data_IF_439913416837
#
_entry.id   IF_439913416837
#
_cell.length_a   1.000
_cell.length_b   1.000
_cell.length_c   1.000
_cell.angle_alpha   90.00
_cell.angle_beta   90.00
_cell.angle_gamma   90.00
#
_symmetry.space_group_name_H-M   'P 1'
#
loop_
_entity.id
_entity.type
_entity.pdbx_description
1 polymer ?
#
# COMPACT_ATOMS: atom_id res chain seq x y z
N UNK A 1 -1.07 11.68 -25.56
CA UNK A 1 -1.16 10.39 -25.33
C UNK A 1 0.25 9.80 -26.00
N UNK A 2 1.06 9.43 -25.65
CA UNK A 2 1.96 8.74 -26.02
C UNK A 2 2.47 7.28 -25.88
N UNK A 3 2.73 7.08 -27.21
CA UNK A 3 2.85 5.47 -27.42
C UNK A 3 4.20 4.94 -28.15
N UNK A 4 5.09 4.13 -27.77
CA UNK A 4 6.81 4.16 -27.71
C UNK A 4 6.91 2.38 -27.78
N UNK A 5 8.01 1.93 -28.83
CA UNK A 5 8.36 0.46 -28.92
C UNK A 5 8.86 0.41 -27.79
N UNK A 6 10.55 1.25 -27.34
CA UNK A 6 11.16 1.21 -26.57
C UNK A 6 11.36 3.19 -26.02
N UNK A 7 12.02 3.17 -24.84
CA UNK A 7 11.87 4.56 -24.48
C UNK A 7 13.57 4.76 -23.39
N UNK A 8 14.60 5.19 -23.83
CA UNK A 8 15.35 5.84 -23.16
C UNK A 8 15.54 7.12 -23.54
N UNK A 9 15.42 7.87 -21.98
CA UNK A 9 14.59 9.20 -21.70
C UNK A 9 13.68 9.84 -21.34
N UNK A 10 13.28 10.98 -21.47
CA UNK A 10 11.51 10.96 -20.90
C UNK A 10 10.20 10.89 -21.70
N UNK A 11 9.39 10.90 -21.45
CA UNK A 11 8.12 10.50 -21.87
C UNK A 11 6.88 11.21 -21.30
N UNK A 12 6.37 12.31 -21.83
CA UNK A 12 5.32 13.32 -20.92
C UNK A 12 4.34 13.37 -21.65
N UNK A 13 2.97 12.94 -21.15
CA UNK A 13 1.98 13.00 -21.54
C UNK A 13 0.58 14.03 -20.52
N UNK A 14 -0.60 14.04 -21.48
CA UNK A 14 -1.57 14.63 -20.61
C UNK A 14 -2.11 13.30 -19.83
N UNK A 15 -2.76 12.64 -20.54
CA UNK A 15 -3.49 11.55 -20.20
C UNK A 15 -2.20 10.37 -20.22
N UNK A 16 -1.93 9.82 -20.90
CA UNK A 16 -1.34 8.32 -20.78
C UNK A 16 -0.26 8.19 -21.84
N UNK A 17 1.11 7.58 -20.87
CA UNK A 17 2.41 7.04 -21.75
C UNK A 17 1.90 5.41 -21.74
N UNK A 18 2.44 4.96 -22.97
CA UNK A 18 2.80 3.44 -23.33
C UNK A 18 4.14 3.50 -23.55
N UNK A 19 4.68 2.57 -23.10
CA UNK A 19 5.49 1.62 -23.53
C UNK A 19 5.70 0.35 -23.56
N UNK A 20 6.20 -0.37 -24.77
CA UNK A 20 5.90 -2.19 -24.88
C UNK A 20 7.05 -2.93 -24.77
N UNK A 21 8.20 -2.33 -24.53
CA UNK A 21 9.65 -2.74 -24.23
C UNK A 21 10.00 -2.37 -22.87
N UNK A 22 10.47 -3.02 -21.90
CA UNK A 22 11.06 -2.54 -20.80
C UNK A 22 12.36 -1.16 -21.37
N UNK A 23 11.84 -0.09 -20.25
CA UNK A 23 12.30 1.07 -20.64
C UNK A 23 13.80 1.46 -19.44
N UNK A 24 13.92 2.42 -19.93
CA UNK A 24 14.90 3.45 -19.19
C UNK A 24 14.56 4.56 -19.44
N UNK A 25 14.73 5.63 -17.80
CA UNK A 25 14.12 6.76 -18.08
C UNK A 25 13.06 7.45 -17.03
N UNK A 26 12.14 8.06 -17.50
CA UNK A 26 11.06 8.69 -17.11
C UNK A 26 9.79 8.77 -17.65
N UNK A 27 8.65 8.34 -17.20
CA UNK A 27 7.38 8.73 -18.06
C UNK A 27 6.66 9.48 -16.78
N UNK A 28 5.96 10.47 -18.02
CA UNK A 28 5.31 11.44 -16.91
C UNK A 28 4.11 11.53 -17.42
N UNK A 29 2.53 11.19 -16.26
CA UNK A 29 1.34 11.76 -17.06
C UNK A 29 0.10 12.24 -15.87
N UNK A 30 -0.53 13.00 -16.11
CA UNK A 30 -1.64 13.61 -15.56
C UNK A 30 -2.15 12.44 -15.07
N UNK A 31 -2.15 10.94 -15.75
CA UNK A 31 -3.37 9.78 -16.05
C UNK A 31 -2.31 8.92 -15.66
N UNK A 32 -1.73 8.07 -16.25
CA UNK A 32 -1.60 6.64 -16.14
C UNK A 32 0.06 6.71 -17.25
N UNK A 33 0.52 5.93 -16.39
CA UNK A 33 1.93 5.35 -17.08
C UNK A 33 1.71 3.93 -17.08
N UNK A 34 2.48 3.65 -18.45
CA UNK A 34 1.75 2.29 -18.17
C UNK A 34 3.13 1.19 -19.34
N UNK A 35 4.00 0.09 -18.49
CA UNK A 35 5.07 -0.23 -19.19
C UNK A 35 5.31 -1.92 -19.23
N UNK A 36 5.89 -1.97 -19.96
CA UNK A 36 6.15 -4.35 -20.14
C UNK A 36 7.31 -4.23 -18.85
N UNK A 37 8.11 -2.99 -18.46
CA UNK A 37 8.80 -3.04 -17.24
C UNK A 37 9.56 -1.73 -17.62
N UNK A 38 10.27 -1.90 -16.58
CA UNK A 38 11.00 -0.62 -16.03
C UNK A 38 12.54 -1.11 -15.58
N UNK A 39 13.72 -0.82 -16.55
CA UNK A 39 15.01 -1.17 -16.17
C UNK A 39 15.68 -0.55 -15.28
N UNK A 40 15.56 0.80 -15.59
CA UNK A 40 16.37 1.32 -14.71
C UNK A 40 15.47 2.99 -14.45
N UNK A 41 14.23 3.29 -14.11
CA UNK A 41 13.75 4.85 -14.37
C UNK A 41 12.65 4.74 -13.43
N UNK A 42 11.74 6.16 -13.37
CA UNK A 42 10.37 6.41 -12.73
C UNK A 42 9.55 6.62 -13.36
N UNK A 43 8.10 6.40 -12.99
CA UNK A 43 6.85 6.74 -13.26
C UNK A 43 6.32 7.34 -12.52
N UNK A 44 5.78 8.65 -12.89
CA UNK A 44 5.20 9.20 -12.07
C UNK A 44 3.69 9.68 -12.51
N UNK A 45 2.39 9.07 -12.42
CA UNK A 45 1.22 9.23 -12.78
C UNK A 45 0.11 9.41 -12.01
N UNK A 46 -0.66 10.59 -12.12
CA UNK A 46 -1.66 11.26 -10.84
C UNK A 46 -2.68 9.98 -10.59
N UNK A 47 -3.14 9.17 -11.65
CA UNK A 47 -3.96 7.95 -11.28
C UNK A 47 -3.50 6.76 -11.27
N UNK A 48 -2.48 6.32 -12.23
CA UNK A 48 -1.78 5.01 -12.39
C UNK A 48 -0.53 4.96 -12.32
N UNK A 49 0.30 3.96 -12.21
CA UNK A 49 1.74 3.63 -12.72
C UNK A 49 1.62 1.94 -13.40
N UNK A 50 1.49 1.30 -13.76
CA UNK A 50 1.69 -0.40 -14.02
C UNK A 50 3.00 -0.90 -14.71
N UNK A 51 4.06 -1.44 -14.42
CA UNK A 51 4.96 -2.42 -14.84
C UNK A 51 4.41 -3.38 -15.21
N UNK A 52 3.79 -4.01 -16.28
CA UNK A 52 3.47 -5.71 -16.09
C UNK A 52 5.03 -6.13 -16.24
N UNK A 53 5.96 -6.76 -15.42
CA UNK A 53 6.99 -7.12 -15.34
C UNK A 53 8.30 -6.68 -14.20
N UNK A 54 9.66 -6.19 -14.70
CA UNK A 54 10.43 -6.06 -13.27
C UNK A 54 10.39 -4.36 -13.62
N UNK A 55 10.00 -3.85 -12.06
CA UNK A 55 9.91 -2.11 -12.38
C UNK A 55 11.61 -2.17 -11.00
N UNK A 56 11.75 -1.16 -11.55
CA UNK A 56 13.77 -1.24 -10.73
C UNK A 56 13.43 0.27 -10.82
N UNK A 57 13.52 0.99 -9.82
CA UNK A 57 13.24 2.67 -9.95
C UNK A 57 11.93 2.88 -8.76
N UNK A 58 11.44 3.70 -9.03
CA UNK A 58 10.30 4.83 -8.26
C UNK A 58 8.91 4.88 -9.28
N UNK A 59 8.02 4.25 -9.00
CA UNK A 59 6.50 4.83 -8.97
C UNK A 59 5.62 5.47 -8.24
N UNK A 60 5.37 6.87 -8.48
CA UNK A 60 4.37 7.90 -7.63
C UNK A 60 3.09 7.97 -8.68
N UNK A 61 1.87 7.93 -8.01
CA UNK A 61 0.72 8.09 -8.39
C UNK A 61 -0.31 7.23 -7.30
N UNK A 62 -1.79 7.43 -7.59
CA UNK A 62 -2.74 7.05 -7.04
C UNK A 62 -2.85 5.40 -6.93
N UNK A 63 -2.76 4.84 -8.06
CA UNK A 63 -2.59 3.07 -7.74
C UNK A 63 -0.87 3.16 -8.54
N UNK A 64 0.07 2.21 -7.85
CA UNK A 64 1.21 1.90 -8.17
C UNK A 64 1.09 0.03 -8.63
N UNK A 65 1.53 -0.71 -9.51
CA UNK A 65 1.27 -1.84 -9.72
C UNK A 65 2.99 -2.17 -10.65
N UNK A 66 3.39 -3.19 -10.16
CA UNK A 66 4.54 -4.01 -10.24
C UNK A 66 4.52 -5.66 -10.15
N UNK A 67 4.76 -6.54 -11.46
CA UNK A 67 5.14 -7.59 -11.17
C UNK A 67 6.20 -8.28 -9.83
N UNK A 68 7.28 -7.41 -10.22
CA UNK A 68 8.57 -7.34 -9.43
C UNK A 68 8.96 -6.06 -9.67
N UNK A 69 9.02 -5.49 -7.83
CA UNK A 69 9.52 -4.34 -7.62
C UNK A 69 10.68 -4.37 -6.96
N UNK A 70 12.02 -3.92 -7.30
CA UNK A 70 13.46 -3.44 -7.20
C UNK A 70 12.88 -2.06 -6.73
N UNK A 71 12.84 -1.50 -5.78
CA UNK A 71 12.61 -0.30 -5.36
C UNK A 71 11.27 0.08 -4.71
N UNK A 72 11.07 1.57 -5.08
CA UNK A 72 10.06 1.69 -3.98
C UNK A 72 8.69 2.36 -5.10
N UNK A 73 7.39 1.90 -4.16
CA UNK A 73 6.33 2.36 -4.53
C UNK A 73 5.56 3.76 -3.75
N UNK A 74 5.22 4.80 -4.03
CA UNK A 74 4.79 5.65 -3.33
C UNK A 74 3.26 6.37 -4.09
N UNK A 75 2.32 5.61 -2.58
CA UNK A 75 1.00 6.41 -3.47
C UNK A 75 -0.02 6.14 -2.24
N UNK A 76 -1.37 5.86 -3.09
CA UNK A 76 -2.49 5.62 -2.13
C UNK A 76 -2.53 3.88 -1.97
N UNK A 77 -2.55 3.59 -3.52
CA UNK A 77 -2.68 1.83 -3.24
C UNK A 77 -1.68 1.50 -4.03
N UNK A 78 -0.43 0.53 -3.08
CA UNK A 78 0.83 0.22 -3.70
C UNK A 78 0.77 -1.43 -3.73
N UNK A 79 0.87 -1.94 -5.31
CA UNK A 79 0.57 -3.81 -5.18
C UNK A 79 1.60 -3.58 -5.97
N UNK A 80 3.23 -5.11 -5.82
CA UNK A 80 3.89 -5.68 -5.98
C UNK A 80 3.91 -7.01 -5.99
N UNK A 81 3.48 -8.52 -6.91
CA UNK A 81 3.51 -9.05 -6.68
C UNK A 81 5.03 -9.81 -5.62
N UNK A 82 6.16 -10.04 -6.20
CA UNK A 82 7.39 -10.09 -5.39
C UNK A 82 8.19 -8.53 -5.19
N UNK A 83 8.55 -8.17 -4.41
CA UNK A 83 9.33 -7.46 -3.64
C UNK A 83 10.85 -7.84 -2.98
N UNK A 84 11.28 -7.84 -3.89
CA UNK A 84 12.93 -8.39 -3.27
C UNK A 84 13.43 -7.27 -2.53
N UNK A 85 13.54 -6.04 -2.96
CA UNK A 85 14.27 -5.16 -2.49
C UNK A 85 13.50 -3.50 -2.53
N UNK A 86 13.41 -2.69 -1.52
CA UNK A 86 12.93 -1.49 -1.37
C UNK A 86 11.30 -0.67 -0.36
N UNK A 87 10.76 0.15 -0.66
CA UNK A 87 9.96 0.09 0.36
C UNK A 87 8.35 0.60 -0.56
N UNK A 88 7.14 0.18 -0.26
CA UNK A 88 6.17 0.61 -0.32
C UNK A 88 5.33 1.46 0.87
N UNK A 89 4.97 3.04 -0.01
CA UNK A 89 4.69 3.40 0.87
C UNK A 89 3.54 4.46 0.83
N UNK A 90 2.15 3.92 1.50
CA UNK A 90 1.23 4.37 1.04
C UNK A 90 -0.50 3.80 2.02
N UNK A 91 -1.55 4.37 1.92
CA UNK A 91 -2.72 3.66 2.42
C UNK A 91 -2.25 2.61 2.63
N UNK A 92 -2.95 1.88 1.35
CA UNK A 92 -3.06 0.24 1.18
C UNK A 92 -1.71 -0.39 0.54
N UNK A 93 -0.55 -1.14 1.07
CA UNK A 93 0.08 -2.12 0.40
C UNK A 93 -0.11 -3.05 0.34
N UNK A 94 -0.01 -4.09 -0.87
CA UNK A 94 0.14 -5.46 -1.16
C UNK A 94 1.42 -5.77 -1.36
N UNK A 95 1.97 -7.05 -0.97
CA UNK A 95 3.08 -8.10 -1.56
C UNK A 95 2.78 -8.89 -1.69
N UNK A 96 3.22 -9.87 -2.10
CA UNK A 96 3.50 -11.39 -1.88
C UNK A 96 4.77 -11.67 -0.79
N UNK A 97 5.94 -11.09 -1.00
CA UNK A 97 7.09 -10.83 0.12
C UNK A 97 6.48 -10.88 1.54
N UNK A 98 6.53 -11.88 2.43
CA UNK A 98 6.30 -11.33 3.81
C UNK A 98 7.46 -10.60 4.65
N UNK A 99 8.80 -10.20 3.77
CA UNK A 99 9.51 -9.89 3.98
C UNK A 99 9.77 -8.27 3.64
N UNK A 100 8.91 -7.69 2.87
CA UNK A 100 8.94 -6.31 2.01
C UNK A 100 8.81 -5.23 3.06
N UNK A 101 9.70 -4.30 3.11
CA UNK A 101 8.94 -3.10 3.52
C UNK A 101 7.66 -2.19 3.25
N UNK A 102 7.02 -2.13 4.07
CA UNK A 102 5.62 -1.49 4.17
C UNK A 102 5.12 -0.20 5.03
N UNK A 103 4.74 0.66 4.46
CA UNK A 103 4.46 2.18 5.65
C UNK A 103 3.27 2.93 4.97
N UNK A 104 2.22 1.93 6.06
CA UNK A 104 0.55 2.63 5.37
C UNK A 104 -0.05 2.31 6.03
N UNK A 105 -1.65 2.72 6.12
CA UNK A 105 -2.43 2.05 7.53
C UNK A 105 -3.07 0.90 7.12
N UNK A 106 -2.92 -0.14 5.79
CA UNK A 106 -3.27 -1.54 5.86
C UNK A 106 -1.95 -1.97 5.12
N UNK A 107 -1.07 -2.74 5.62
CA UNK A 107 -0.44 -3.46 4.88
C UNK A 107 -0.60 -4.50 4.86
N UNK A 108 -0.63 -5.49 3.57
CA UNK A 108 -1.02 -6.88 3.37
C UNK A 108 -0.53 -7.90 2.68
N UNK A 109 -0.12 -8.88 3.21
CA UNK A 109 0.51 -9.86 2.23
C UNK A 109 0.24 -11.54 2.63
N UNK A 110 0.16 -12.60 2.14
CA UNK A 110 -0.60 -13.75 1.81
C UNK A 110 -0.81 -14.57 3.48
N UNK A 111 -0.07 -14.10 4.44
CA UNK A 111 0.12 -14.60 5.53
C UNK A 111 -0.59 -13.62 6.53
N UNK A 112 -0.79 -12.27 5.96
CA UNK A 112 -2.13 -11.55 6.91
C UNK A 112 -3.28 -12.07 7.87
N UNK A 113 -2.61 -11.67 9.04
CA UNK A 113 -4.25 -12.21 9.60
C UNK A 113 -5.26 -11.54 9.61
N UNK A 114 -6.58 -11.16 9.36
CA UNK A 114 -7.58 -10.29 9.56
C UNK A 114 -8.48 -10.41 10.75
N UNK A 115 -8.30 -9.65 11.64
CA UNK A 115 -9.35 -10.44 12.96
C UNK A 115 -10.53 -8.62 12.51
N UNK A 116 -11.82 -9.52 13.15
CA UNK A 116 -12.87 -8.77 13.66
C UNK A 116 -12.88 -8.53 15.39
N UNK A 117 -12.87 -7.24 15.62
CA UNK A 117 -12.53 -6.90 17.16
C UNK A 117 -14.09 -6.40 17.46
N UNK A 118 -14.49 -6.40 18.72
CA UNK A 118 -15.36 -5.48 19.32
C UNK A 118 -15.61 -4.96 20.53
N UNK A 119 -14.92 -4.34 21.28
CA UNK A 119 -14.98 -3.86 22.55
C UNK A 119 -15.58 -2.96 23.25
N UNK A 120 -15.62 -2.53 24.42
CA UNK A 120 -15.86 -1.24 24.83
C UNK A 120 -14.73 -0.66 25.53
N UNK A 121 -14.92 0.62 26.00
CA UNK A 121 -14.01 1.44 26.32
C UNK A 121 -13.94 2.68 27.58
N UNK A 122 -13.65 3.52 28.18
CA UNK A 122 -13.72 4.57 28.96
C UNK A 122 -14.42 5.77 27.88
N UNK A 123 -13.71 5.65 26.95
CA UNK A 123 -14.08 7.14 26.46
C UNK A 123 -15.46 6.82 24.72
N UNK A 124 -15.42 5.34 24.43
CA UNK A 124 -16.03 4.92 23.76
C UNK A 124 -16.95 3.71 24.13
N UNK A 125 -18.01 3.43 24.34
CA UNK A 125 -19.14 2.74 25.08
C UNK A 125 -19.09 1.52 24.07
N UNK A 126 -19.42 1.45 22.66
CA UNK A 126 -18.90 0.34 21.57
C UNK A 126 -17.73 0.71 20.86
N UNK A 127 -16.98 -0.07 20.60
CA UNK A 127 -16.36 0.04 19.39
C UNK A 127 -16.37 -0.93 18.43
N UNK A 128 -15.93 -1.40 17.44
CA UNK A 128 -15.60 -2.19 16.23
C UNK A 128 -14.59 -1.56 15.31
N UNK A 129 -13.91 -2.83 14.88
CA UNK A 129 -12.38 -2.65 14.19
C UNK A 129 -11.81 -4.08 13.42
N UNK A 130 -11.15 -3.60 12.83
CA UNK A 130 -10.53 -4.23 11.81
C UNK A 130 -8.97 -4.51 12.09
N UNK A 131 -8.23 -5.73 12.36
CA UNK A 131 -6.73 -5.93 12.80
C UNK A 131 -6.33 -6.53 11.97
N UNK A 132 -5.50 -5.94 10.86
CA UNK A 132 -4.37 -6.54 10.31
C UNK A 132 -2.85 -7.02 10.78
N UNK A 133 -3.17 -8.29 11.15
CA UNK A 133 -1.89 -8.69 12.12
C UNK A 133 -0.95 -9.32 10.74
N UNK A 134 0.15 -9.25 10.55
CA UNK A 134 1.33 -9.07 9.95
C UNK A 134 2.70 -9.95 10.80
N UNK A 135 3.84 -10.80 10.67
CA UNK A 135 4.44 -11.53 11.39
C UNK A 135 5.04 -11.03 12.57
N UNK A 136 5.69 -9.39 12.50
CA UNK A 136 5.49 -8.68 13.87
C UNK A 136 4.92 -7.60 13.54
N UNK A 137 4.32 -6.78 12.81
CA UNK A 137 3.33 -5.63 13.01
C UNK A 137 1.80 -5.89 12.93
N UNK A 138 1.28 -5.05 13.68
CA UNK A 138 -0.32 -4.78 13.23
C UNK A 138 -0.75 -3.87 13.20
N UNK A 139 -1.75 -3.77 12.62
CA UNK A 139 -2.76 -2.28 11.88
C UNK A 139 -4.07 -2.64 12.70
N UNK A 140 -4.64 -1.86 13.21
CA UNK A 140 -5.41 -1.27 13.91
C UNK A 140 -6.77 -0.47 13.49
N UNK A 141 -7.76 -0.73 12.53
CA UNK A 141 -8.93 0.82 12.27
C UNK A 141 -9.86 0.41 12.63
N UNK A 142 -10.55 1.43 13.18
CA UNK A 142 -12.25 0.83 13.83
C UNK A 142 -12.61 2.18 14.06
N UNK A 143 -14.08 2.12 14.25
CA UNK A 143 -14.82 3.27 14.49
C UNK A 143 -15.41 3.05 16.17
N UNK A 144 -15.98 3.93 16.81
CA UNK A 144 -16.55 3.40 17.95
C UNK A 144 -17.50 4.94 18.09
N UNK A 145 -18.41 4.71 19.31
CA UNK A 145 -19.37 5.24 19.42
C UNK A 145 -19.03 5.60 21.16
N UNK A 146 -19.17 6.75 21.60
CA UNK A 146 -19.66 7.14 23.56
C UNK A 146 -21.05 6.62 23.60
N UNK A 147 -21.82 6.54 23.23
CA UNK A 147 -22.83 6.07 23.67
C UNK A 147 -22.96 4.86 22.41
N UNK A 148 -23.86 4.16 23.41
CA UNK A 148 -24.90 2.85 23.21
C UNK A 148 -26.36 3.41 23.46
N UNK A 149 -27.21 3.49 22.26
CA UNK A 149 -28.41 4.65 23.08
C UNK A 149 -28.87 4.74 21.28
N UNK A 150 -30.75 4.56 21.17
CA UNK A 150 -31.38 5.32 19.97
C UNK A 150 -31.52 6.82 20.41
N UNK A 151 -31.08 7.73 20.78
CA UNK A 151 -31.95 8.79 21.42
C UNK A 151 -31.47 9.53 20.25
N UNK A 152 -31.03 9.40 19.00
CA UNK A 152 -30.82 9.99 18.10
C UNK A 152 -29.64 11.26 17.52
N UNK A 153 -28.99 10.74 18.72
CA UNK A 153 -27.61 12.06 19.00
C UNK A 153 -26.56 10.89 18.14
N UNK A 154 -26.08 10.75 17.30
CA UNK A 154 -24.88 10.18 16.73
C UNK A 154 -23.08 11.05 17.08
N UNK A 155 -22.60 10.19 17.39
CA UNK A 155 -21.55 10.64 17.98
C UNK A 155 -20.47 9.30 17.59
N UNK A 156 -19.68 9.62 16.60
CA UNK A 156 -18.65 8.50 16.00
C UNK A 156 -17.27 9.08 16.21
N UNK A 157 -16.31 8.15 16.46
CA UNK A 157 -14.76 8.34 16.57
C UNK A 157 -14.19 7.39 16.02
N UNK A 158 -13.46 7.87 14.79
CA UNK A 158 -12.39 6.75 13.84
C UNK A 158 -11.19 7.01 14.32
N UNK A 159 -10.46 5.78 14.77
CA UNK A 159 -9.20 6.01 15.38
C UNK A 159 -8.59 4.70 14.56
N UNK A 160 -7.08 4.94 14.59
CA UNK A 160 -6.21 3.99 14.07
C UNK A 160 -4.89 3.76 14.56
N UNK A 161 -4.63 2.47 15.08
CA UNK A 161 -3.47 2.14 15.46
C UNK A 161 -2.44 1.39 14.92
N UNK A 162 -1.26 1.50 15.41
CA UNK A 162 0.10 0.65 14.35
C UNK A 162 0.61 0.24 15.80
N UNK A 163 1.15 -0.84 15.70
CA UNK A 163 1.59 -1.79 17.13
C UNK A 163 2.75 -2.77 16.48
N UNK A 164 3.03 -3.10 17.22
CA UNK A 164 4.40 -3.90 16.94
C UNK A 164 4.35 -5.36 18.21
N UNK A 165 4.45 -6.41 17.50
CA UNK A 165 4.86 -7.58 18.84
C UNK A 165 6.25 -7.87 18.65
N UNK A 166 6.63 -7.96 20.37
CA UNK A 166 8.20 -8.47 20.35
C UNK A 166 7.55 -9.96 20.97
N UNK A 167 8.32 -10.86 19.96
CA UNK A 167 7.87 -12.55 20.66
C UNK A 167 9.38 -12.67 21.76
N UNK A 168 9.10 -13.12 23.03
CA UNK A 168 9.10 -13.48 24.36
C UNK A 168 10.08 -14.74 24.12
N UNK A 169 8.80 -15.65 23.46
CA UNK A 169 9.51 -17.22 23.29
C UNK A 169 7.76 -18.21 22.80
N UNK A 170 7.65 -19.03 22.08
CA UNK A 170 6.83 -19.60 21.65
C UNK A 170 5.42 -19.60 21.80
N UNK A 171 5.27 -19.18 23.26
CA UNK A 171 3.96 -19.10 23.86
C UNK A 171 3.61 -17.13 24.30
N UNK A 172 4.58 -16.55 24.79
CA UNK A 172 4.71 -15.39 24.88
C UNK A 172 4.99 -13.96 24.44
N UNK A 173 4.07 -13.25 23.94
CA UNK A 173 4.17 -11.74 23.09
C UNK A 173 3.92 -10.75 23.82
N UNK A 174 4.96 -9.94 23.88
CA UNK A 174 4.23 -8.10 23.90
C UNK A 174 4.14 -7.64 22.68
N UNK A 175 3.18 -6.78 22.65
CA UNK A 175 2.44 -5.74 21.74
C UNK A 175 2.67 -4.61 22.62
N UNK A 176 3.19 -3.54 21.87
CA UNK A 176 2.73 -1.95 22.34
C UNK A 176 2.61 -1.16 20.80
#
# INVERSE_FOLDING_TARGET
NNYATSLRGVQAAAFYNVTMQPFRGLQLSLGSNIAMGVRRGTQVGLLANVASGSMRGLQVGGYNYADTLTGSQVGLINVALEHPHGVQVGLVNYTHDTRAKKIGLVNINPSTLIDVMAFGGSNTAANMALRFRNRSTYNIIGVGSPYVGFDGHFSGALYYRLGQYFRLNDRWSLSG
#
